data_IF_254157134409
#
_entry.id   IF_254157134409
#
_cell.length_a   1.000
_cell.length_b   1.000
_cell.length_c   1.000
_cell.angle_alpha   90.00
_cell.angle_beta   90.00
_cell.angle_gamma   90.00
#
_symmetry.space_group_name_H-M   'P 1'
#
loop_
_entity.id
_entity.type
_entity.pdbx_description
1 polymer ?
#
# COMPACT_ATOMS: atom_id res chain seq x y z
N UNK A 1 10.56 1.96 -6.08
CA UNK A 1 9.25 2.69 -6.60
C UNK A 1 8.54 3.54 -5.38
N UNK A 2 8.30 4.96 -5.60
CA UNK A 2 7.39 5.77 -4.80
C UNK A 2 6.16 5.58 -5.11
N UNK A 3 4.79 5.36 -3.78
CA UNK A 3 3.15 5.15 -4.17
C UNK A 3 2.61 6.32 -3.25
N UNK A 4 1.94 6.78 -3.46
CA UNK A 4 1.16 7.59 -2.75
C UNK A 4 -0.06 6.23 -2.32
N UNK A 5 -0.41 6.17 -1.79
CA UNK A 5 -1.67 5.52 -1.04
C UNK A 5 -3.31 5.76 -0.44
N UNK A 6 -4.10 5.72 -0.29
CA UNK A 6 -4.92 6.28 0.15
C UNK A 6 -5.69 5.01 0.96
N UNK A 7 -5.47 4.99 2.54
CA UNK A 7 -6.21 3.99 2.86
C UNK A 7 -7.96 4.50 3.77
N UNK A 8 -8.55 3.29 3.23
CA UNK A 8 -9.98 3.05 3.58
C UNK A 8 -9.88 2.46 4.97
N UNK A 9 -10.00 2.50 6.30
CA UNK A 9 -10.18 1.49 7.08
C UNK A 9 -11.51 0.95 7.20
N UNK A 10 -11.73 0.25 8.35
CA UNK A 10 -12.69 -0.57 8.92
C UNK A 10 -13.34 -1.17 7.57
N UNK A 11 -12.80 -2.02 6.70
CA UNK A 11 -12.89 -2.74 5.94
C UNK A 11 -13.41 -4.47 5.90
N UNK A 12 -13.39 -4.66 5.78
CA UNK A 12 -14.05 -6.40 5.93
C UNK A 12 -12.98 -7.34 5.57
N UNK A 13 -11.76 -6.76 4.23
CA UNK A 13 -10.93 -7.51 3.97
C UNK A 13 -9.97 -6.08 3.59
N UNK A 14 -8.73 -6.97 3.09
CA UNK A 14 -7.48 -5.58 2.82
C UNK A 14 -7.61 -5.96 1.20
N UNK A 15 -7.73 -5.22 0.52
CA UNK A 15 -7.68 -5.07 -0.62
C UNK A 15 -7.13 -3.84 -1.33
N UNK A 16 -6.97 -3.72 -2.64
CA UNK A 16 -6.35 -2.81 -3.65
C UNK A 16 -7.86 -2.65 -4.26
N UNK A 17 -8.17 -1.39 -3.95
CA UNK A 17 -9.84 -1.29 -4.88
C UNK A 17 -9.44 -0.64 -6.36
N UNK A 18 -8.56 0.37 -6.53
CA UNK A 18 -8.36 0.59 -7.76
C UNK A 18 -7.31 2.01 -7.62
N UNK A 19 -6.93 2.61 -8.25
CA UNK A 19 -5.76 3.31 -9.04
C UNK A 19 -6.25 4.67 -9.71
N UNK A 20 -6.27 5.90 -8.65
CA UNK A 20 -6.62 6.96 -9.40
C UNK A 20 -5.75 7.98 -9.19
N UNK A 21 -4.70 7.96 -10.90
CA UNK A 21 -3.38 8.60 -11.04
C UNK A 21 -2.90 7.93 -10.39
N UNK A 22 -1.63 8.48 -10.10
CA UNK A 22 -0.53 7.38 -8.93
C UNK A 22 -0.97 7.15 -7.65
N UNK A 23 -2.16 7.45 -7.15
CA UNK A 23 -2.94 6.95 -6.00
C UNK A 23 -3.66 5.66 -5.69
N UNK A 24 -2.98 5.12 -5.03
CA UNK A 24 -3.21 3.35 -4.61
C UNK A 24 -4.56 3.36 -3.92
N UNK A 25 -5.91 3.31 -4.14
CA UNK A 25 -6.89 3.11 -2.98
C UNK A 25 -7.16 1.87 -2.18
N UNK A 26 -6.63 1.70 -1.25
CA UNK A 26 -6.67 0.35 -0.33
C UNK A 26 -7.26 0.32 0.81
N UNK A 27 -8.49 -0.76 0.69
CA UNK A 27 -9.25 -1.25 1.78
C UNK A 27 -8.40 -1.87 3.06
N UNK A 28 -8.74 -1.85 4.17
CA UNK A 28 -7.68 -2.06 5.18
C UNK A 28 -8.88 -2.99 6.47
N UNK A 29 -8.73 -4.44 7.08
CA UNK A 29 -9.44 -3.85 8.23
C UNK A 29 -9.11 -3.18 9.39
N UNK A 30 -8.48 -2.64 9.67
CA UNK A 30 -7.87 -2.39 10.51
C UNK A 30 -8.70 -1.30 10.98
N UNK A 31 -9.32 -0.73 12.45
CA UNK A 31 -10.37 -0.19 12.67
C UNK A 31 -9.94 1.44 12.78
N UNK A 32 -8.61 1.66 12.44
CA UNK A 32 -8.20 3.20 12.51
C UNK A 32 -7.06 3.20 11.79
N UNK A 33 -6.56 4.62 11.76
CA UNK A 33 -5.02 4.67 11.54
C UNK A 33 -4.43 4.63 12.31
N UNK A 34 -3.41 3.86 12.85
CA UNK A 34 -2.48 3.53 13.65
C UNK A 34 -1.63 2.36 13.58
N UNK A 35 -0.21 2.53 14.17
CA UNK A 35 0.67 1.63 13.68
C UNK A 35 0.57 0.23 13.77
N UNK A 36 -0.81 -0.37 14.50
CA UNK A 36 -1.31 -1.72 13.93
C UNK A 36 -1.99 -1.62 12.36
N UNK A 37 -2.46 -0.53 12.26
CA UNK A 37 -2.89 -0.70 10.60
C UNK A 37 -1.69 -0.28 9.39
N UNK A 38 -0.38 0.53 9.69
CA UNK A 38 0.43 0.28 9.31
C UNK A 38 1.25 -0.69 8.82
N UNK A 39 1.29 -1.40 10.15
CA UNK A 39 2.26 -2.97 9.39
C UNK A 39 0.75 -3.81 8.74
N UNK A 40 -0.36 -3.94 9.11
CA UNK A 40 -1.22 -4.67 8.03
C UNK A 40 -1.24 -4.21 6.83
N UNK A 41 -1.03 -2.53 6.61
CA UNK A 41 -0.96 -2.16 5.13
C UNK A 41 0.47 -2.55 4.99
N UNK A 42 1.76 -2.74 5.66
CA UNK A 42 2.93 -3.06 4.92
C UNK A 42 2.41 -4.52 4.46
N UNK A 43 2.14 -5.32 5.17
CA UNK A 43 2.05 -6.70 4.90
C UNK A 43 1.30 -7.33 4.00
N UNK A 44 -0.04 -6.09 3.34
CA UNK A 44 -0.83 -6.94 2.50
C UNK A 44 -0.18 -6.07 1.33
N UNK A 45 0.68 -5.35 1.24
CA UNK A 45 1.03 -4.25 0.13
C UNK A 45 2.57 -5.64 -0.32
N UNK A 46 3.01 -5.94 0.39
CA UNK A 46 4.34 -6.76 0.14
C UNK A 46 3.75 -8.13 -0.46
N UNK A 47 3.13 -8.40 -0.16
CA UNK A 47 2.21 -9.54 -0.89
C UNK A 47 1.79 -9.53 -2.14
N UNK A 48 1.21 -7.96 -2.27
CA UNK A 48 0.48 -7.70 -3.55
C UNK A 48 1.61 -7.44 -4.83
N UNK A 49 2.11 -7.23 -4.34
CA UNK A 49 4.00 -6.77 -5.20
C UNK A 49 4.85 -7.36 -5.12
N UNK A 50 4.26 -9.15 -4.37
CA UNK A 50 5.75 -10.12 -4.18
C UNK A 50 6.62 -9.71 -3.66
N UNK A 51 6.83 -8.56 -2.78
CA UNK A 51 8.26 -8.50 -1.96
C UNK A 51 7.99 -9.04 -0.90
N UNK A 52 9.56 -9.15 0.28
CA UNK A 52 9.29 -9.05 1.38
C UNK A 52 8.38 -7.50 2.04
N UNK A 53 8.35 -8.24 3.72
CA UNK A 53 7.57 -7.23 4.30
C UNK A 53 8.66 -5.94 4.22
N UNK A 54 10.17 -6.24 4.64
CA UNK A 54 11.00 -5.39 5.12
C UNK A 54 11.04 -4.13 3.64
N UNK A 55 10.83 -5.05 2.56
CA UNK A 55 10.58 -3.85 1.64
C UNK A 55 9.62 -3.00 1.25
N UNK A 56 8.58 -2.96 2.28
CA UNK A 56 7.87 -2.08 1.94
C UNK A 56 7.70 -1.09 3.20
N UNK A 57 7.89 0.11 2.99
CA UNK A 57 8.55 1.13 4.02
C UNK A 57 7.19 2.69 3.75
N UNK A 58 6.43 2.88 4.83
CA UNK A 58 5.71 4.36 5.03
C UNK A 58 6.97 5.41 5.28
N UNK A 59 6.87 6.11 4.53
CA UNK A 59 8.44 7.16 4.70
C UNK A 59 7.56 8.46 4.88
N UNK A 60 6.02 8.74 4.63
CA UNK A 60 5.30 9.94 5.18
C UNK A 60 4.21 9.53 4.78
N UNK A 61 3.67 10.14 6.42
CA UNK A 61 2.03 10.21 6.82
C UNK A 61 1.40 8.89 7.01
N UNK A 62 2.42 8.83 8.29
CA UNK A 62 1.90 7.19 8.92
C UNK A 62 1.18 7.41 10.04
N UNK A 63 0.25 8.29 10.06
CA UNK A 63 -0.62 9.18 11.27
C UNK A 63 -2.15 9.29 10.10
N UNK A 64 -2.05 9.36 9.13
CA UNK A 64 -2.82 9.71 8.16
C UNK A 64 -3.39 8.97 7.34
N UNK A 65 -4.31 8.83 6.50
CA UNK A 65 -4.85 8.38 5.69
C UNK A 65 -4.61 8.40 4.58
N UNK A 66 -3.72 9.24 4.21
CA UNK A 66 -2.88 9.42 2.92
C UNK A 66 -1.26 9.08 3.23
N UNK A 67 -0.57 8.20 2.51
CA UNK A 67 0.60 7.50 2.76
C UNK A 67 1.69 7.70 1.49
N UNK A 68 2.80 8.36 1.82
CA UNK A 68 3.98 7.94 0.61
C UNK A 68 4.78 6.72 1.19
N UNK A 69 4.50 5.86 0.37
CA UNK A 69 5.23 3.91 0.45
C UNK A 69 6.11 3.99 -0.47
N UNK A 70 7.44 3.67 0.01
CA UNK A 70 8.17 3.18 -1.02
C UNK A 70 8.29 1.53 -0.54
N UNK A 71 8.63 1.07 -1.83
CA UNK A 71 8.81 -0.23 -2.52
C UNK A 71 10.03 -0.62 -3.00
N UNK A 72 10.42 -1.26 -2.49
CA UNK A 72 11.84 -1.95 -3.13
C UNK A 72 11.71 -3.06 -3.20
N UNK A 73 12.59 -4.32 -3.58
CA UNK A 73 12.89 -5.93 -3.44
C UNK A 73 12.48 -6.48 -5.15
N UNK A 74 12.04 -5.37 -5.91
CA UNK A 74 11.60 -6.23 -6.98
C UNK A 74 12.24 -4.79 -8.14
N UNK A 75 12.39 -4.70 -9.57
CA UNK A 75 12.88 -4.25 -10.57
C UNK A 75 11.44 -3.08 -10.49
N UNK A 76 11.93 -1.77 -10.87
CA UNK A 76 11.13 -0.55 -10.85
C UNK A 76 10.32 -1.02 -12.48
N UNK A 77 10.82 -2.01 -13.64
CA UNK A 77 9.78 -2.21 -14.51
C UNK A 77 8.58 -3.45 -13.42
N UNK A 78 9.50 -4.18 -12.79
CA UNK A 78 8.23 -5.24 -12.09
C UNK A 78 7.06 -4.43 -11.59
N UNK A 79 8.02 -3.71 -10.89
CA UNK A 79 6.71 -3.00 -9.87
C UNK A 79 5.93 -1.90 -11.17
N UNK A 80 6.35 -1.60 -11.74
CA UNK A 80 5.16 -0.82 -12.54
C UNK A 80 4.39 -1.42 -13.18
N UNK A 81 4.73 -2.90 -14.16
CA UNK A 81 3.66 -3.59 -14.54
C UNK A 81 2.88 -4.05 -13.28
N UNK A 82 2.95 -4.32 -12.03
CA UNK A 82 1.75 -4.42 -11.12
C UNK A 82 1.05 -2.99 -11.22
N UNK A 83 1.46 -2.28 -10.93
CA UNK A 83 0.67 -0.81 -10.53
C UNK A 83 -0.05 -0.75 -11.87
N UNK A 84 0.19 -0.64 -13.13
CA UNK A 84 -0.66 -0.56 -14.26
C UNK A 84 -1.66 -1.76 -14.95
N UNK A 85 -1.36 -2.88 -13.86
CA UNK A 85 -2.72 -3.72 -13.82
C UNK A 85 -3.66 -3.66 -12.99
N UNK A 86 -3.39 -2.42 -12.43
CA UNK A 86 -5.15 -1.65 -11.52
C UNK A 86 -5.82 -0.87 -12.02
N UNK A 87 -6.94 -1.48 -12.24
CA UNK A 87 -8.01 -0.35 -12.32
C UNK A 87 -7.81 1.00 -12.14
#
# INVERSE_FOLDING_TARGET
MIVKVRVIPNAMENEVVSRIGSVLRVKIMAAEVNEEANNALRHYLAEFFEVSPRAVNIIRGAKGREKTVEITGQTEESLKRVMESIP
#
